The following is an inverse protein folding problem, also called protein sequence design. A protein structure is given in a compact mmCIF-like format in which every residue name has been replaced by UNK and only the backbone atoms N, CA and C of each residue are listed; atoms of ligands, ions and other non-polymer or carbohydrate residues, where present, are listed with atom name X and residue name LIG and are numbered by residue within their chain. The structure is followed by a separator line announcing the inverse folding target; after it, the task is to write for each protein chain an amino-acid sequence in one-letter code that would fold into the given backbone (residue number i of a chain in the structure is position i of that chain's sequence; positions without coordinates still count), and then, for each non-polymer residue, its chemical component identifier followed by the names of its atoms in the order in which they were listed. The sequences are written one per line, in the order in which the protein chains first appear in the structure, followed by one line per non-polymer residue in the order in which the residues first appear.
data_IF_042524374530
#
_entry.id   IF_042524374530
#
_cell.length_a   1.000
_cell.length_b   1.000
_cell.length_c   1.000
_cell.angle_alpha   90.00
_cell.angle_beta   90.00
_cell.angle_gamma   90.00
#
_symmetry.space_group_name_H-M   'P 1'
#
loop_
_entity.id
_entity.type
_entity.pdbx_description
1 polymer ?
#
# COMPACT_ATOMS: atom_id res chain seq x y z
N UNK A 1 49.15 -8.78 33.57
CA UNK A 1 48.69 -8.37 32.11
C UNK A 1 48.38 -7.19 32.07
N UNK A 2 48.89 -6.20 32.09
CA UNK A 2 47.74 -4.61 31.75
C UNK A 2 47.55 -4.45 30.39
N UNK A 3 46.41 -3.98 30.95
CA UNK A 3 45.28 -3.65 29.74
C UNK A 3 45.86 -2.44 29.57
N UNK A 4 46.58 -2.23 28.37
CA UNK A 4 46.98 -0.80 27.77
C UNK A 4 45.94 0.08 27.10
N UNK A 5 45.06 0.43 27.42
CA UNK A 5 43.75 1.24 26.93
C UNK A 5 44.95 2.47 26.28
N UNK A 6 44.89 1.91 24.71
CA UNK A 6 45.39 2.75 23.56
C UNK A 6 44.19 4.28 23.82
N UNK A 7 45.03 5.16 24.49
CA UNK A 7 44.69 6.53 24.26
C UNK A 7 44.79 6.88 22.35
N UNK A 8 42.81 6.88 22.34
CA UNK A 8 42.62 7.67 20.76
C UNK A 8 43.45 8.59 20.87
N UNK A 9 44.56 9.72 19.85
CA UNK A 9 44.43 10.92 19.42
C UNK A 9 43.56 11.77 19.13
N UNK A 10 43.41 12.91 19.38
CA UNK A 10 42.16 13.59 19.56
C UNK A 10 41.12 14.18 18.22
N UNK A 11 41.86 14.07 16.92
CA UNK A 11 41.82 13.74 15.43
C UNK A 11 40.64 12.22 15.45
N UNK A 12 41.26 11.19 16.12
CA UNK A 12 40.70 10.31 15.78
C UNK A 12 39.50 9.66 17.19
N UNK A 13 39.20 10.73 18.12
CA UNK A 13 37.87 10.69 19.06
C UNK A 13 37.31 11.93 18.32
N UNK A 14 37.42 12.74 17.24
CA UNK A 14 36.58 13.50 16.35
C UNK A 14 35.54 12.93 15.14
N UNK A 15 36.91 12.42 14.63
CA UNK A 15 36.09 11.36 13.61
C UNK A 15 35.08 10.25 14.01
N UNK A 16 35.43 9.72 15.12
CA UNK A 16 34.45 8.84 15.91
C UNK A 16 33.03 9.17 15.91
N UNK A 17 33.30 10.30 17.16
CA UNK A 17 32.12 11.22 16.67
C UNK A 17 31.19 11.79 15.90
N UNK A 18 31.59 12.02 14.63
CA UNK A 18 31.32 11.88 13.48
C UNK A 18 30.41 10.96 12.62
N UNK A 19 31.19 9.73 13.04
CA UNK A 19 31.06 8.68 12.82
C UNK A 19 29.55 8.08 13.35
N UNK A 20 29.50 8.14 14.86
CA UNK A 20 28.21 8.16 15.22
C UNK A 20 27.25 9.08 15.21
N UNK A 21 27.40 10.12 14.59
CA UNK A 21 26.32 11.26 14.65
C UNK A 21 25.80 10.92 13.43
N UNK A 22 26.30 10.39 11.89
CA UNK A 22 26.30 9.80 11.32
C UNK A 22 25.01 8.44 11.07
N UNK A 23 25.63 7.34 12.29
CA UNK A 23 24.85 6.33 12.32
C UNK A 23 23.86 6.39 12.89
N UNK A 24 23.60 7.49 13.77
CA UNK A 24 22.24 7.88 14.62
C UNK A 24 21.63 8.40 13.86
N UNK A 25 22.08 9.56 12.97
CA UNK A 25 21.00 10.75 11.99
C UNK A 25 20.43 8.87 11.24
N UNK A 26 21.23 8.01 10.22
CA UNK A 26 21.06 6.94 9.42
C UNK A 26 19.78 6.30 10.04
N UNK A 27 19.86 5.91 11.38
CA UNK A 27 19.13 5.54 12.05
C UNK A 27 17.76 5.81 12.19
N UNK A 28 17.59 6.75 12.88
CA UNK A 28 16.33 7.70 13.12
C UNK A 28 15.69 7.79 11.57
N UNK A 29 16.30 8.34 10.17
CA UNK A 29 15.98 8.37 9.44
C UNK A 29 15.21 7.10 8.52
N UNK A 30 15.45 5.69 9.31
CA UNK A 30 15.07 4.43 9.00
C UNK A 30 13.97 4.31 9.47
N UNK A 31 13.94 4.69 11.46
CA UNK A 31 12.83 4.95 11.83
C UNK A 31 11.73 5.70 11.34
N UNK A 32 11.50 6.98 11.04
CA UNK A 32 10.69 8.02 10.45
C UNK A 32 10.62 7.64 9.48
N UNK A 33 11.21 7.34 8.28
CA UNK A 33 10.46 6.01 7.24
C UNK A 33 9.70 5.01 7.61
N UNK A 34 10.20 4.46 8.49
CA UNK A 34 9.41 2.71 8.56
C UNK A 34 7.66 2.73 9.05
N UNK A 35 7.91 4.16 10.59
CA UNK A 35 7.19 4.23 11.26
C UNK A 35 6.20 5.51 11.00
N UNK A 36 6.68 6.20 10.42
CA UNK A 36 5.72 7.57 10.72
C UNK A 36 5.57 7.92 9.04
N UNK A 37 6.21 7.93 8.23
CA UNK A 37 5.53 8.22 6.82
C UNK A 37 6.68 8.33 5.60
N UNK A 38 6.85 8.12 4.44
CA UNK A 38 7.89 8.05 3.50
C UNK A 38 7.14 8.91 1.63
N UNK A 39 8.14 9.62 1.31
CA UNK A 39 7.85 10.36 0.11
C UNK A 39 8.03 9.23 -0.88
N UNK A 40 6.67 9.36 -1.83
CA UNK A 40 6.37 8.12 -2.65
C UNK A 40 5.77 8.81 -3.92
N UNK A 41 6.40 8.44 -5.79
CA UNK A 41 5.99 8.73 -6.50
C UNK A 41 5.06 7.85 -7.19
N UNK A 42 3.93 8.12 -8.15
CA UNK A 42 2.78 7.75 -8.50
C UNK A 42 3.45 7.22 -9.86
N UNK A 43 3.57 6.05 -10.23
CA UNK A 43 4.31 5.07 -11.65
C UNK A 43 3.26 4.89 -12.30
N UNK A 44 2.03 4.69 -11.79
CA UNK A 44 0.98 3.95 -12.57
C UNK A 44 -0.11 4.47 -12.64
N UNK A 45 -0.66 4.61 -14.13
CA UNK A 45 -2.09 5.46 -14.13
C UNK A 45 -3.62 4.77 -13.51
N UNK A 46 -2.99 4.21 -12.82
CA UNK A 46 -4.44 2.91 -12.06
C UNK A 46 -5.51 4.06 -11.07
N UNK A 47 -4.79 4.81 -10.84
CA UNK A 47 -5.97 6.12 -9.91
C UNK A 47 -6.24 7.36 -10.47
N UNK A 48 -6.13 7.34 -11.54
CA UNK A 48 -6.39 8.64 -12.50
C UNK A 48 -7.81 8.75 -12.99
N UNK A 49 -9.16 10.17 -12.64
CA UNK A 49 -7.78 11.07 -12.42
C UNK A 49 -7.42 11.56 -10.97
N UNK A 50 -7.47 10.94 -10.03
CA UNK A 50 -7.37 11.73 -8.86
C UNK A 50 -5.80 11.74 -8.57
N UNK A 51 -4.92 10.58 -8.70
CA UNK A 51 -3.56 10.74 -9.10
C UNK A 51 -2.88 10.25 -10.40
N UNK A 52 -2.15 11.03 -10.99
CA UNK A 52 -1.62 11.63 -12.05
C UNK A 52 -0.11 10.77 -11.90
N UNK A 53 0.80 10.33 -12.61
CA UNK A 53 1.58 9.85 -13.08
C UNK A 53 2.72 11.41 -12.70
N UNK A 54 3.76 10.79 -12.18
CA UNK A 54 4.81 11.75 -11.61
C UNK A 54 4.25 12.56 -10.29
N UNK A 55 2.91 12.53 -9.98
CA UNK A 55 2.76 13.19 -8.70
C UNK A 55 3.86 12.36 -7.37
N UNK A 56 3.89 13.35 -6.80
CA UNK A 56 4.85 12.98 -5.19
C UNK A 56 4.01 12.84 -4.02
N UNK A 57 3.67 12.00 -3.52
CA UNK A 57 2.83 12.01 -2.45
C UNK A 57 3.60 11.69 -0.93
N UNK A 58 3.11 11.95 0.18
CA UNK A 58 3.74 11.56 1.50
C UNK A 58 2.13 10.61 1.75
N UNK A 59 3.10 9.56 1.90
CA UNK A 59 2.49 8.14 2.79
C UNK A 59 2.59 8.37 4.24
N UNK A 60 1.29 7.95 4.54
CA UNK A 60 1.23 7.84 6.37
C UNK A 60 1.33 6.33 6.59
N UNK A 61 2.49 6.16 7.42
CA UNK A 61 2.68 5.04 7.86
C UNK A 61 2.14 4.44 9.40
N UNK A 62 2.10 5.58 9.84
CA UNK A 62 1.44 5.34 11.87
C UNK A 62 0.12 4.40 11.39
N UNK A 63 -0.37 5.00 10.72
CA UNK A 63 -1.88 3.77 10.95
C UNK A 63 -1.31 2.54 10.92
N UNK A 64 -0.59 2.21 9.66
CA UNK A 64 -0.01 0.50 10.03
C UNK A 64 0.29 0.28 11.28
N UNK A 65 1.38 1.00 12.03
CA UNK A 65 1.85 0.79 13.34
C UNK A 65 0.97 0.67 14.49
N UNK A 66 -0.21 1.76 14.33
CA UNK A 66 -1.32 1.55 15.04
C UNK A 66 -2.55 0.42 14.76
N UNK A 67 -2.21 -0.43 13.93
CA UNK A 67 -3.57 -1.08 13.32
C UNK A 67 -4.78 0.03 12.70
N UNK A 68 -4.81 1.04 12.28
CA UNK A 68 -5.76 1.44 12.13
C UNK A 68 -7.04 1.05 11.26
N UNK A 69 -7.62 0.52 11.33
CA UNK A 69 -8.85 0.39 10.11
C UNK A 69 -9.18 1.24 9.28
N UNK A 70 -8.55 1.10 7.97
CA UNK A 70 -9.09 2.06 6.59
C UNK A 70 -10.44 2.56 6.73
N UNK A 71 -10.65 3.69 6.18
CA UNK A 71 -12.17 4.17 5.95
C UNK A 71 -12.53 4.08 4.86
N UNK A 72 -13.81 3.66 4.15
CA UNK A 72 -14.26 3.94 2.86
C UNK A 72 -14.20 4.90 2.13
N UNK A 73 -13.19 4.91 1.02
CA UNK A 73 -12.92 5.90 -0.20
C UNK A 73 -11.36 6.17 0.30
N UNK A 74 -10.70 5.82 1.45
CA UNK A 74 -9.70 6.08 1.76
C UNK A 74 -8.44 5.59 0.77
N UNK A 75 -7.16 6.55 0.22
CA UNK A 75 -6.76 5.77 -1.10
C UNK A 75 -5.38 5.15 -0.04
N UNK A 76 -4.74 3.83 0.26
CA UNK A 76 -3.69 2.95 0.68
C UNK A 76 -3.06 2.43 -0.08
N UNK A 77 -1.91 2.44 0.55
CA UNK A 77 -0.80 1.01 -0.09
C UNK A 77 -0.55 -0.16 0.35
N UNK A 78 -0.50 -1.39 -0.47
CA UNK A 78 -0.57 -2.03 0.15
C UNK A 78 0.84 -3.44 -0.42
N UNK A 79 0.83 -4.35 0.17
CA UNK A 79 1.84 -4.67 -0.67
C UNK A 79 1.66 -5.60 -1.90
N UNK A 80 2.23 -5.94 -3.06
CA UNK A 80 0.98 -6.14 -4.44
C UNK A 80 1.19 -7.70 -4.18
N UNK A 81 -0.21 -8.13 -4.44
CA UNK A 81 -0.18 -9.79 -4.41
C UNK A 81 0.41 -10.55 -5.91
N UNK A 82 0.14 -11.76 -5.41
CA UNK A 82 1.24 -12.66 -6.83
C UNK A 82 -0.05 -12.83 -7.80
N UNK A 83 -1.37 -12.62 -7.72
CA UNK A 83 -2.03 -13.47 -8.39
C UNK A 83 -2.77 -13.36 -9.35
N UNK A 84 -1.88 -12.78 -9.97
CA UNK A 84 -2.18 -13.16 -11.63
C UNK A 84 -2.00 -13.72 -12.37
N UNK A 85 -1.27 -14.95 -11.47
CA UNK A 85 -0.92 -16.32 -12.11
C UNK A 85 -2.34 -17.06 -11.18
N UNK A 86 -2.82 -16.44 -10.39
CA UNK A 86 -3.41 -17.51 -9.51
C UNK A 86 -4.76 -17.47 -10.16
N UNK A 87 -5.49 -17.00 -10.57
CA UNK A 87 -6.87 -16.74 -11.40
C UNK A 87 -6.64 -17.78 -12.38
N UNK A 88 -5.91 -17.93 -13.90
CA UNK A 88 -5.55 -18.83 -14.45
C UNK A 88 -4.59 -19.98 -13.62
N UNK A 89 -4.99 -19.96 -13.02
CA UNK A 89 -4.40 -21.34 -12.03
C UNK A 89 -5.71 -23.10 -11.79
N UNK A 90 -4.94 -24.06 -12.03
CA UNK A 90 -6.03 -25.13 -11.32
C UNK A 90 -6.36 -25.18 -10.51
N UNK A 91 -5.72 -24.60 -9.66
CA UNK A 91 -6.14 -24.43 -7.66
C UNK A 91 -7.25 -22.90 -7.32
N UNK A 92 -7.57 -22.59 -9.01
CA UNK A 92 -8.35 -21.22 -8.23
C UNK A 92 -9.75 -21.35 -7.92
N UNK A 93 -10.23 -21.22 -6.21
CA UNK A 93 -11.08 -21.37 -6.08
C UNK A 93 -12.31 -19.81 -5.67
N UNK A 94 -13.08 -19.84 -6.39
CA UNK A 94 -14.21 -18.40 -6.59
C UNK A 94 -14.38 -17.97 -4.66
N UNK A 95 -14.28 -18.91 -3.95
CA UNK A 95 -14.80 -19.25 -2.90
C UNK A 95 -13.60 -18.44 -1.70
N UNK A 96 -12.27 -18.64 -2.60
CA UNK A 96 -11.17 -17.90 -1.61
C UNK A 96 -11.24 -16.61 -1.91
N UNK A 97 -11.77 -15.81 -1.91
CA UNK A 97 -11.56 -14.08 -1.46
C UNK A 97 -10.50 -13.66 -1.53
N UNK A 98 -9.47 -14.20 -0.30
CA UNK A 98 -8.82 -13.03 0.21
C UNK A 98 -7.61 -13.26 -1.45
N UNK A 99 -6.77 -12.13 -1.36
CA UNK A 99 -5.70 -12.07 -2.19
C UNK A 99 -4.41 -12.97 -1.55
N UNK A 100 -3.88 -13.99 -2.64
CA UNK A 100 -2.56 -14.03 -2.74
C UNK A 100 -0.80 -14.07 -2.40
N UNK A 101 -0.17 -14.28 -1.61
CA UNK A 101 0.88 -13.40 -1.76
C UNK A 101 1.76 -14.95 -1.51
N UNK A 102 2.65 -15.11 -2.45
CA UNK A 102 4.02 -15.89 -2.37
C UNK A 102 5.22 -15.85 -1.76
N UNK A 103 5.16 -14.46 -1.53
CA UNK A 103 6.45 -13.65 -0.49
C UNK A 103 6.70 -13.94 0.88
N UNK A 104 6.42 -15.29 1.74
CA UNK A 104 6.96 -15.23 3.07
C UNK A 104 8.48 -15.19 3.29
N UNK A 105 8.97 -13.86 3.61
CA UNK A 105 10.49 -14.00 3.96
C UNK A 105 10.97 -14.70 5.41
N UNK A 106 11.33 -16.11 5.35
CA UNK A 106 11.85 -16.91 6.70
C UNK A 106 12.67 -16.00 7.16
N UNK A 107 13.92 -15.50 6.95
CA UNK A 107 15.04 -14.98 7.51
C UNK A 107 15.05 -13.96 7.93
N UNK A 108 15.11 -13.38 9.26
CA UNK A 108 15.62 -11.76 9.68
C UNK A 108 16.34 -10.83 8.91
N UNK A 109 17.20 -10.96 8.05
CA UNK A 109 17.66 -10.49 7.40
C UNK A 109 16.96 -9.95 6.58
N UNK A 110 16.34 -11.22 5.38
CA UNK A 110 15.69 -10.69 4.21
C UNK A 110 13.95 -10.13 4.69
N UNK A 111 13.60 -10.48 5.84
CA UNK A 111 12.47 -9.16 5.91
C UNK A 111 12.93 -8.17 6.41
N UNK A 112 14.07 -7.87 7.23
CA UNK A 112 14.62 -6.31 7.23
C UNK A 112 15.02 -5.75 6.24
N UNK A 113 15.56 -6.23 5.36
CA UNK A 113 15.85 -5.91 3.81
C UNK A 113 14.59 -5.55 3.05
N UNK A 114 13.83 -6.53 3.00
CA UNK A 114 12.18 -6.25 2.44
C UNK A 114 11.35 -4.71 3.01
N UNK A 115 10.88 -5.54 4.44
CA UNK A 115 10.13 -4.47 5.32
C UNK A 115 10.38 -2.84 5.41
N UNK A 116 12.16 -3.08 5.70
CA UNK A 116 12.71 -1.75 6.06
C UNK A 116 13.14 -0.64 4.62
N UNK A 117 14.20 -1.76 4.07
CA UNK A 117 14.45 -0.98 3.38
C UNK A 117 13.65 -1.36 1.84
N UNK A 118 12.75 -1.67 1.84
CA UNK A 118 12.05 -2.12 0.60
C UNK A 118 12.36 -2.65 -0.43
N UNK A 119 13.61 -3.25 -0.37
CA UNK A 119 14.39 -3.65 -1.78
C UNK A 119 13.60 -4.63 -2.09
N UNK A 120 13.20 -4.61 -3.94
CA UNK A 120 12.48 -5.55 -4.72
C UNK A 120 11.52 -5.76 -4.27
N UNK A 121 10.61 -4.76 -3.46
CA UNK A 121 8.87 -5.00 -2.95
C UNK A 121 8.09 -4.08 -3.56
N UNK A 122 7.05 -4.71 -4.49
CA UNK A 122 6.44 -4.03 -5.13
C UNK A 122 4.85 -3.55 -4.40
N UNK A 123 4.70 -2.20 -4.54
CA UNK A 123 3.21 -1.76 -3.53
C UNK A 123 2.06 -1.26 -5.04
N UNK A 124 1.01 -1.88 -4.70
CA UNK A 124 0.07 -1.13 -5.29
C UNK A 124 -0.49 0.44 -4.07
N UNK A 125 -1.31 0.75 -5.10
CA UNK A 125 -1.97 2.22 -4.77
C UNK A 125 -2.88 1.89 -5.29
N UNK A 126 -4.34 2.07 -3.88
CA UNK A 126 -5.81 2.03 -4.50
C UNK A 126 -6.81 2.37 -3.11
N UNK A 127 -7.98 2.46 -4.05
CA UNK A 127 -8.88 3.59 -3.12
C UNK A 127 -9.81 1.95 -2.22
N UNK A 128 -9.78 1.86 -1.23
CA UNK A 128 -10.86 1.21 -0.54
C UNK A 128 -12.41 1.34 -0.85
N UNK A 129 -12.96 0.28 -0.64
CA UNK A 129 -14.32 0.45 -1.95
C UNK A 129 -15.45 0.04 -0.92
N UNK A 130 -15.04 -1.47 -0.31
CA UNK A 130 -15.68 -2.35 0.70
C UNK A 130 -15.07 -2.43 1.93
N UNK A 131 -15.76 -2.84 2.98
CA UNK A 131 -15.08 -2.52 4.60
C UNK A 131 -15.27 -3.84 5.23
N UNK A 132 -14.89 -4.66 6.14
CA UNK A 132 -15.04 -6.06 6.43
C UNK A 132 -16.37 -6.29 6.75
N UNK A 133 -16.72 -7.71 6.61
CA UNK A 133 -18.18 -8.15 6.38
C UNK A 133 -19.21 -7.49 5.58
N UNK A 134 -18.80 -6.03 4.69
CA UNK A 134 -20.05 -6.02 3.65
C UNK A 134 -19.60 -6.51 2.96
N UNK A 135 -21.28 -6.48 1.80
CA UNK A 135 -22.00 -7.44 0.89
C UNK A 135 -21.46 -6.57 -0.30
N UNK A 136 -20.36 -6.66 -1.19
CA UNK A 136 -19.80 -5.93 -2.18
C UNK A 136 -20.32 -6.67 -3.78
N UNK A 137 -21.28 -6.15 -4.83
CA UNK A 137 -21.72 -6.02 -5.90
C UNK A 137 -21.49 -5.28 -7.23
N UNK A 138 -21.25 -6.16 -7.93
CA UNK A 138 -20.71 -5.03 -9.10
C UNK A 138 -21.90 -5.32 -9.94
N UNK A 139 -22.69 -4.80 -10.73
CA UNK A 139 -23.67 -4.70 -11.56
C UNK A 139 -23.99 -3.89 -12.68
N UNK A 140 -24.27 -3.84 -13.66
CA UNK A 140 -24.74 -2.79 -14.54
C UNK A 140 -23.69 -1.89 -15.01
N UNK A 141 -22.28 -1.84 -14.46
CA UNK A 141 -21.69 -1.09 -14.12
C UNK A 141 -21.31 0.59 -13.14
N UNK A 142 -22.27 -0.54 -11.97
CA UNK A 142 -21.86 0.41 -10.60
C UNK A 142 -21.78 -0.83 -9.41
N UNK A 143 -21.58 -0.23 -8.80
CA UNK A 143 -21.00 -0.34 -7.35
C UNK A 143 -22.11 -0.41 -6.48
N UNK A 144 -22.19 -1.41 -5.62
CA UNK A 144 -23.30 -1.82 -4.48
C UNK A 144 -22.63 -2.37 -3.20
N UNK A 145 -22.62 -1.28 -2.11
CA UNK A 145 -22.74 -2.14 -0.50
C UNK A 145 -23.93 -2.21 0.01
N UNK A 146 -24.02 -3.30 0.47
CA UNK A 146 -25.09 -3.73 1.34
C UNK A 146 -26.33 -3.33 0.36
N UNK A 147 -26.42 -3.81 -0.89
CA UNK A 147 -27.72 -3.60 -1.88
C UNK A 147 -28.15 -2.05 -2.15
N UNK A 148 -27.11 -1.21 -1.67
CA UNK A 148 -27.08 0.37 -2.10
C UNK A 148 -26.22 1.15 -3.12
N UNK A 149 -26.28 1.57 -3.74
CA UNK A 149 -25.56 1.97 -4.80
C UNK A 149 -24.64 2.96 -4.74
N UNK A 150 -23.18 2.93 -4.47
CA UNK A 150 -21.97 3.67 -4.15
C UNK A 150 -21.91 4.69 -5.05
N UNK A 151 -21.83 6.18 -4.26
CA UNK A 151 -21.65 7.55 -4.77
C UNK A 151 -20.48 7.44 -4.74
N UNK A 152 -19.85 7.50 -6.62
CA UNK A 152 -18.51 7.42 -6.82
C UNK A 152 -17.72 8.76 -7.42
N UNK A 153 -17.96 9.84 -7.16
CA UNK A 153 -17.97 11.11 -7.35
C UNK A 153 -16.18 11.65 -8.18
N UNK A 154 -15.67 10.65 -8.17
CA UNK A 154 -13.85 10.58 -8.01
C UNK A 154 -13.58 10.26 -9.21
N UNK A 155 -14.93 9.29 -9.92
CA UNK A 155 -14.76 8.74 -11.02
C UNK A 155 -15.01 9.52 -12.42
N UNK A 156 -14.52 9.52 -13.30
CA UNK A 156 -15.15 10.40 -14.90
C UNK A 156 -16.28 9.58 -15.37
N UNK A 157 -17.21 10.63 -15.50
CA UNK A 157 -18.59 10.90 -15.08
C UNK A 157 -19.16 9.62 -16.48
N UNK A 158 -18.31 9.28 -17.42
CA UNK A 158 -18.38 7.87 -18.40
C UNK A 158 -18.01 6.60 -18.29
N UNK A 159 -17.24 6.80 -16.73
CA UNK A 159 -16.75 5.47 -16.71
C UNK A 159 -17.60 4.49 -15.99
N UNK A 160 -17.48 3.39 -16.45
CA UNK A 160 -18.40 2.23 -15.71
C UNK A 160 -17.49 1.32 -14.95
N UNK A 161 -17.74 0.34 -14.26
CA UNK A 161 -17.17 -0.56 -13.45
C UNK A 161 -16.95 -1.80 -14.33
N UNK A 162 -16.56 -2.36 -15.23
CA UNK A 162 -16.39 -3.46 -16.07
C UNK A 162 -16.06 -4.75 -14.83
N UNK A 163 -17.13 -6.04 -14.97
CA UNK A 163 -16.62 -7.41 -14.37
C UNK A 163 -16.20 -8.30 -15.77
N UNK A 164 -15.83 -8.24 -16.68
CA UNK A 164 -15.03 -8.54 -17.65
C UNK A 164 -13.97 -9.20 -17.26
N UNK A 165 -13.65 -10.21 -17.22
CA UNK A 165 -12.41 -11.30 -16.52
C UNK A 165 -11.86 -10.95 -15.23
N UNK A 166 -13.48 -10.56 -14.56
CA UNK A 166 -13.09 -10.07 -12.91
C UNK A 166 -13.59 -11.05 -12.12
N UNK A 167 -13.00 -12.14 -11.84
CA UNK A 167 -14.01 -13.34 -10.54
C UNK A 167 -14.68 -12.29 -9.96
N UNK A 168 -14.14 -11.28 -8.71
CA UNK A 168 -14.36 -10.84 -7.65
C UNK A 168 -15.20 -9.93 -7.59
N UNK A 169 -16.63 -9.95 -8.27
CA UNK A 169 -17.48 -9.18 -8.10
C UNK A 169 -19.10 -9.08 -7.27
N UNK A 170 -19.14 -10.54 -6.59
CA UNK A 170 -20.35 -10.50 -5.61
C UNK A 170 -20.01 -11.47 -4.90
N UNK A 171 -19.77 -10.74 -3.15
CA UNK A 171 -19.12 -11.41 -2.51
C UNK A 171 -19.72 -10.46 -0.95
N UNK A 172 -19.04 -11.02 -0.17
CA UNK A 172 -19.25 -10.90 1.54
C UNK A 172 -17.60 -10.07 1.76
N UNK A 173 -17.13 -9.22 2.18
CA UNK A 173 -15.47 -8.88 2.10
C UNK A 173 -15.64 -9.59 3.83
N UNK A 174 -14.36 -10.41 3.73
CA UNK A 174 -13.85 -11.43 4.91
C UNK A 174 -13.41 -10.27 5.94
N UNK A 175 -13.58 -10.53 7.24
CA UNK A 175 -13.29 -9.41 8.46
C UNK A 175 -11.99 -8.84 8.66
N UNK A 176 -11.20 -9.67 8.35
CA UNK A 176 -9.61 -8.98 8.07
C UNK A 176 -9.29 -8.74 7.09
N UNK A 177 -10.41 -8.03 5.90
CA UNK A 177 -9.83 -7.72 4.33
C UNK A 177 -10.71 -6.28 4.24
N UNK A 178 -10.41 -5.77 3.77
CA UNK A 178 -11.01 -4.62 2.61
C UNK A 178 -10.91 -4.93 1.16
N UNK A 179 -11.96 -4.68 0.15
CA UNK A 179 -12.02 -4.51 -1.37
C UNK A 179 -11.69 -3.08 -1.65
N UNK A 180 -10.45 -3.67 -3.24
CA UNK A 180 -10.08 -2.03 -3.11
C UNK A 180 -9.62 -2.33 -4.86
N UNK A 181 -10.55 -0.79 -5.30
CA UNK A 181 -10.23 -0.71 -6.75
C UNK A 181 -9.43 0.75 -7.07
N UNK A 182 -9.34 0.68 -8.30
CA UNK A 182 -8.30 2.12 -8.96
C UNK A 182 -9.64 2.92 -9.12
N UNK A 183 -9.27 4.32 -9.69
CA UNK A 183 -10.38 5.16 -9.84
C UNK A 183 -10.27 5.16 -11.57
N UNK A 184 -8.89 4.75 -12.18
CA UNK A 184 -9.11 4.08 -13.66
C UNK A 184 -9.81 2.81 -13.90
N UNK A 185 -11.41 2.58 -13.32
CA UNK A 185 -11.65 1.64 -13.68
C UNK A 185 -11.19 0.45 -14.78
N UNK A 186 -11.06 0.84 -16.22
CA UNK A 186 -10.18 0.03 -17.12
C UNK A 186 -9.08 -0.27 -17.27
N UNK A 187 -7.98 0.53 -16.75
CA UNK A 187 -6.82 0.44 -16.72
C UNK A 187 -6.37 0.24 -15.02
N UNK A 188 -7.17 -0.78 -14.13
CA UNK A 188 -6.50 -1.22 -12.56
C UNK A 188 -6.44 -2.80 -12.69
N UNK A 189 -5.72 -3.33 -12.65
CA UNK A 189 -5.40 -4.39 -11.82
C UNK A 189 -6.11 -4.01 -10.05
N UNK A 190 -6.86 -4.49 -9.62
CA UNK A 190 -7.64 -4.38 -8.30
C UNK A 190 -8.28 -5.35 -7.80
N UNK A 191 -8.79 -5.55 -6.41
CA UNK A 191 -9.80 -6.62 -6.03
C UNK A 191 -10.32 -7.16 -7.01
N UNK A 192 -10.75 -6.43 -7.80
CA UNK A 192 -12.21 -7.59 -8.99
C UNK A 192 -11.46 -8.61 -9.58
N UNK A 193 -9.77 -8.40 -9.50
CA UNK A 193 -9.09 -9.65 -10.44
C UNK A 193 -8.25 -10.46 -8.98
N UNK A 194 -7.44 -9.49 -8.01
CA UNK A 194 -6.97 -10.38 -7.15
C UNK A 194 -7.47 -11.11 -5.68
N UNK A 195 -8.88 -10.21 -5.20
CA UNK A 195 -9.58 -10.75 -4.15
C UNK A 195 -9.14 -9.37 -3.27
N UNK A 196 -9.60 -9.51 -1.74
CA UNK A 196 -9.87 -8.72 -0.92
C UNK A 196 -8.47 -8.78 -0.52
N UNK A 197 -7.80 -7.45 0.25
CA UNK A 197 -6.53 -7.09 0.89
C UNK A 197 -6.38 -7.57 2.30
N UNK A 198 -6.16 -8.46 3.06
CA UNK A 198 -5.63 -8.49 4.39
C UNK A 198 -5.55 -7.39 4.89
N UNK A 199 -5.89 -6.90 5.66
CA UNK A 199 -5.25 -5.93 6.68
C UNK A 199 -4.21 -5.36 7.09
N UNK A 200 -3.23 -7.24 7.18
CA UNK A 200 -1.77 -6.70 7.49
C UNK A 200 -0.63 -6.79 6.51
N UNK A 201 -1.67 -6.48 5.30
CA UNK A 201 -0.70 -6.28 3.73
C UNK A 201 -0.75 -4.71 3.90
N UNK A 202 -1.53 -3.70 4.45
CA UNK A 202 -1.53 -2.26 4.26
C UNK A 202 -0.49 -1.95 4.90
N UNK A 203 0.15 -1.09 3.70
CA UNK A 203 1.81 -0.65 4.50
C UNK A 203 1.36 1.10 4.77
N UNK A 204 0.43 1.73 4.03
CA UNK A 204 0.12 2.76 4.60
C UNK A 204 -1.12 3.50 3.66
N UNK A 205 -1.52 4.42 4.50
CA UNK A 205 -2.40 5.70 3.70
C UNK A 205 -2.20 6.90 2.95
N UNK A 206 -2.40 7.46 2.12
CA UNK A 206 -2.00 8.51 1.37
C UNK A 206 -2.36 9.51 2.13
N UNK A 207 -1.79 10.60 2.75
CA UNK A 207 -1.86 11.55 3.25
C UNK A 207 -2.01 13.02 2.08
N UNK A 208 -0.45 13.46 1.75
CA UNK A 208 -0.39 14.94 1.45
C UNK A 208 0.33 14.39 0.21
N UNK A 209 -0.83 15.06 -1.30
CA UNK A 209 0.41 15.45 -2.91
C UNK A 209 0.68 16.64 -2.33
N UNK A 210 1.77 16.25 -2.26
CA UNK A 210 3.49 17.70 -2.42
C UNK A 210 3.81 17.78 -3.41
N UNK A 211 3.43 17.18 -4.56
CA UNK A 211 3.99 17.89 -5.96
C UNK A 211 3.19 17.51 -7.20
N UNK A 212 3.00 18.12 -8.31
CA UNK A 212 2.76 19.49 -8.18
C UNK A 212 2.64 20.32 -7.30
N UNK A 213 3.55 21.88 -7.35
CA UNK A 213 3.09 22.48 -6.11
C UNK A 213 1.53 22.85 -6.56
N UNK A 214 0.79 22.94 -7.57
CA UNK A 214 -0.26 23.60 -7.30
C UNK A 214 -1.20 23.20 -7.10
N UNK A 215 -0.86 21.76 -7.24
CA UNK A 215 -2.35 20.67 -6.46
C UNK A 215 -1.27 20.05 -5.13
N UNK A 216 -1.21 20.99 -4.31
CA UNK A 216 -0.47 21.08 -2.89
C UNK A 216 -1.66 20.45 -1.91
N UNK A 217 -1.93 19.68 -1.50
CA UNK A 217 -2.94 19.09 -0.49
C UNK A 217 -3.01 17.53 -0.36
N UNK A 218 -4.44 17.64 0.58
CA UNK A 218 -5.11 16.24 0.77
C UNK A 218 -5.04 15.67 -0.43
N UNK A 219 -5.58 14.75 -0.31
CA UNK A 219 -5.88 13.57 -1.67
C UNK A 219 -7.17 12.84 -0.98
N UNK A 220 -8.40 13.31 -1.64
CA UNK A 220 -9.80 12.77 -1.25
C UNK A 220 -10.43 11.99 -2.46
#
# INVERSE_FOLDING_TARGET
GDFTIMKLTDKTKDILEWIICIVIAFVLALLVRYYIGTPTIVKMPSMYPTLKQDQRLILNRWCRTIKEMPSRGDIITFEAPTSDSYIFSKDFNPNDVAAKYSNEKTKALDKFIYNVLEVNKASYIKRVIALPGEHLQIKDGKVYINDVELQEDYLQPQITTSTENCPFYDLVVPENCVFVMGDNRPESTDSRRFGCIPLEKIESKVWIRFWPLNLFGKVN
#
